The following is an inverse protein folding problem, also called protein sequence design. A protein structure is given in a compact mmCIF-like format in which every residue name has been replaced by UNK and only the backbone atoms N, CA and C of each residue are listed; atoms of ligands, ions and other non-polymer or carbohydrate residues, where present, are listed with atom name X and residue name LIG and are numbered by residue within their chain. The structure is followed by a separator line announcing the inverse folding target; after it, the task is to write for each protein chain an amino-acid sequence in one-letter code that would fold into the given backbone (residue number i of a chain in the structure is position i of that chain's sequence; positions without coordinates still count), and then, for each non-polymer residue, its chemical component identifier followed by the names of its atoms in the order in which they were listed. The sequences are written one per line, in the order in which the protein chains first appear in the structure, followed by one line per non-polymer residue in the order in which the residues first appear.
data_IF_287264911654
#
_entry.id   IF_287264911654
#
_cell.length_a   1.000
_cell.length_b   1.000
_cell.length_c   1.000
_cell.angle_alpha   90.00
_cell.angle_beta   90.00
_cell.angle_gamma   90.00
#
_symmetry.space_group_name_H-M   'P 1'
#
loop_
_entity.id
_entity.type
_entity.pdbx_description
1 polymer ?
#
# COMPACT_ATOMS: atom_id res chain seq x y z
N UNK A 1 30.15 -47.60 21.53
CA UNK A 1 31.27 -45.89 21.99
C UNK A 1 30.10 -44.88 21.19
N UNK A 2 29.52 -43.97 21.45
CA UNK A 2 28.85 -42.59 20.88
C UNK A 2 30.00 -42.15 19.66
N UNK A 3 29.17 -41.96 18.90
CA UNK A 3 29.90 -41.33 17.75
C UNK A 3 29.34 -40.05 17.55
N UNK A 4 31.19 -39.32 17.39
CA UNK A 4 31.28 -37.96 17.86
C UNK A 4 30.66 -37.48 16.86
N UNK A 5 29.99 -36.27 17.64
CA UNK A 5 28.89 -34.86 17.04
C UNK A 5 29.66 -34.67 15.68
N UNK A 6 29.22 -34.43 14.17
CA UNK A 6 29.34 -33.92 13.16
C UNK A 6 29.02 -32.59 13.38
N UNK A 7 29.65 -31.82 12.14
CA UNK A 7 29.54 -30.19 11.71
C UNK A 7 28.13 -30.90 11.34
N UNK A 8 27.66 -31.45 11.04
CA UNK A 8 26.02 -31.29 10.22
C UNK A 8 25.31 -31.28 10.94
N UNK A 9 25.10 -32.10 12.34
CA UNK A 9 24.67 -32.11 13.21
C UNK A 9 24.53 -30.71 14.40
N UNK A 10 25.51 -30.54 14.27
CA UNK A 10 25.34 -28.82 15.06
C UNK A 10 24.82 -28.00 14.25
N UNK A 11 24.67 -27.97 12.68
CA UNK A 11 23.70 -27.27 11.69
C UNK A 11 22.45 -27.66 11.90
N UNK A 12 22.09 -28.74 12.56
CA UNK A 12 20.60 -29.16 12.44
C UNK A 12 19.55 -28.82 14.04
N UNK A 13 20.80 -28.37 15.15
CA UNK A 13 20.48 -27.85 16.24
C UNK A 13 20.07 -26.49 16.38
N UNK A 14 21.31 -25.50 15.55
CA UNK A 14 21.43 -23.90 16.01
C UNK A 14 20.44 -23.67 14.89
N UNK A 15 20.21 -24.13 13.70
CA UNK A 15 19.25 -23.36 12.50
C UNK A 15 17.54 -23.69 13.48
N UNK A 16 17.15 -24.56 13.99
CA UNK A 16 15.59 -24.49 14.38
C UNK A 16 15.57 -23.08 15.81
N UNK A 17 16.78 -23.03 16.05
CA UNK A 17 16.54 -22.28 17.40
C UNK A 17 16.65 -20.50 16.63
N UNK A 18 18.07 -20.48 15.39
CA UNK A 18 17.68 -18.87 15.03
C UNK A 18 16.24 -19.17 14.31
N UNK A 19 15.66 -19.94 13.77
CA UNK A 19 14.34 -19.69 12.99
C UNK A 19 13.31 -19.38 13.84
N UNK A 20 13.38 -19.86 15.12
CA UNK A 20 12.32 -19.66 15.90
C UNK A 20 12.60 -18.53 16.92
N UNK A 21 13.69 -17.54 16.29
CA UNK A 21 14.10 -16.45 16.90
C UNK A 21 13.98 -15.29 16.07
N UNK A 22 14.03 -15.68 14.75
CA UNK A 22 13.64 -15.19 13.67
C UNK A 22 11.93 -14.57 13.46
N UNK A 23 11.31 -16.04 13.66
CA UNK A 23 9.65 -16.01 13.27
C UNK A 23 9.01 -15.13 14.61
N UNK A 24 9.59 -15.41 15.81
CA UNK A 24 9.22 -14.60 16.60
C UNK A 24 9.06 -13.31 16.96
N UNK A 25 10.22 -12.62 16.14
CA UNK A 25 9.90 -11.26 16.41
C UNK A 25 9.15 -10.86 14.44
N UNK A 26 8.85 -11.64 13.52
CA UNK A 26 8.52 -11.21 12.38
C UNK A 26 6.98 -11.44 12.62
N UNK A 27 6.96 -12.51 12.77
CA UNK A 27 4.70 -12.81 13.41
C UNK A 27 4.37 -11.55 14.26
N UNK A 28 5.21 -11.40 15.30
CA UNK A 28 4.64 -10.79 16.61
C UNK A 28 4.77 -8.77 15.96
N UNK A 29 5.15 -8.33 14.90
CA UNK A 29 5.17 -7.12 14.82
C UNK A 29 3.71 -6.91 13.53
N UNK A 30 2.88 -6.24 14.16
CA UNK A 30 1.65 -5.79 13.31
C UNK A 30 2.19 -4.81 11.94
N UNK A 31 1.97 -5.24 10.87
CA UNK A 31 2.32 -4.58 9.78
C UNK A 31 1.28 -3.56 9.33
N UNK A 32 1.85 -2.23 9.26
CA UNK A 32 1.41 -0.88 9.12
C UNK A 32 1.03 -1.09 7.88
N UNK A 33 1.52 -1.36 6.58
CA UNK A 33 1.35 -1.51 5.27
C UNK A 33 -0.07 -1.96 4.74
N UNK A 34 -0.32 -3.05 5.50
CA UNK A 34 -1.86 -4.12 5.05
C UNK A 34 -2.68 -2.82 5.36
N UNK A 35 -1.99 -2.19 6.24
CA UNK A 35 -3.81 -0.88 6.73
C UNK A 35 -3.76 -0.09 5.42
N UNK A 36 -2.70 0.09 4.48
CA UNK A 36 -3.52 1.04 3.42
C UNK A 36 -3.00 0.12 1.94
N UNK A 37 -2.31 -0.91 1.72
CA UNK A 37 -2.52 -1.76 0.92
C UNK A 37 -2.39 -3.36 1.01
N UNK A 38 -3.51 -3.89 -0.11
CA UNK A 38 -3.56 -4.96 -0.17
C UNK A 38 -2.46 -6.35 -0.55
N UNK A 39 -2.24 -7.68 -0.04
CA UNK A 39 -1.55 -8.43 -0.52
C UNK A 39 -2.36 -9.36 -1.48
N UNK A 40 -1.92 -9.52 -2.51
CA UNK A 40 -2.38 -10.37 -3.71
C UNK A 40 -1.24 -11.30 -3.92
N UNK A 41 -1.94 -12.82 -3.73
CA UNK A 41 -1.16 -13.75 -3.45
C UNK A 41 -1.46 -14.93 -4.71
N UNK A 42 -0.41 -15.52 -4.86
CA UNK A 42 -0.84 -16.74 -5.73
C UNK A 42 -0.62 -16.35 -7.28
N UNK A 43 0.55 -15.15 -7.33
CA UNK A 43 1.06 -15.03 -8.70
C UNK A 43 1.64 -15.90 -9.52
N UNK A 44 1.79 -16.80 -10.45
CA UNK A 44 2.81 -17.28 -11.00
C UNK A 44 3.78 -17.14 -11.96
N UNK A 45 3.91 -15.71 -12.16
CA UNK A 45 4.82 -15.40 -13.18
C UNK A 45 5.64 -14.25 -12.51
N UNK A 46 7.20 -14.04 -12.87
CA UNK A 46 7.72 -12.63 -12.37
C UNK A 46 7.40 -11.87 -12.52
N UNK A 47 6.18 -11.32 -13.10
CA UNK A 47 5.28 -10.08 -13.72
C UNK A 47 3.90 -10.22 -13.38
N UNK A 48 3.05 -9.29 -13.52
CA UNK A 48 1.77 -9.14 -13.42
C UNK A 48 1.43 -7.89 -14.62
N UNK A 49 0.42 -8.88 -15.00
CA UNK A 49 -0.50 -7.18 -15.91
C UNK A 49 -1.43 -7.36 -16.13
N UNK A 50 -1.97 -5.78 -15.57
CA UNK A 50 -3.43 -5.72 -15.15
C UNK A 50 -3.89 -4.50 -16.42
N UNK A 51 -4.87 -5.04 -17.23
CA UNK A 51 -5.20 -3.93 -18.33
C UNK A 51 -6.44 -3.59 -17.33
N UNK A 52 -6.34 -2.26 -17.49
CA UNK A 52 -7.80 -1.08 -17.19
C UNK A 52 -8.87 -1.10 -18.19
N UNK A 53 -9.60 -1.42 -17.82
CA UNK A 53 -10.80 -1.73 -19.11
C UNK A 53 -12.01 -0.58 -18.87
N UNK A 54 -12.06 -0.07 -19.51
CA UNK A 54 -13.18 0.92 -19.84
C UNK A 54 -14.73 0.37 -20.31
N UNK A 55 -15.71 0.42 -19.63
CA UNK A 55 -17.37 -0.18 -19.49
C UNK A 55 -17.69 0.60 -21.01
N UNK A 56 -19.33 1.09 -20.90
CA UNK A 56 -20.39 2.10 -21.81
C UNK A 56 -20.64 3.09 -21.07
N UNK A 57 -20.98 3.53 -22.09
CA UNK A 57 -21.60 4.85 -21.59
C UNK A 57 -23.31 5.01 -21.10
N UNK A 58 -23.82 5.81 -20.66
CA UNK A 58 -25.24 6.34 -20.32
C UNK A 58 -25.92 5.73 -21.24
N UNK A 59 -26.65 4.12 -20.66
CA UNK A 59 -28.16 3.67 -22.07
C UNK A 59 -28.99 5.34 -22.62
N UNK A 60 -28.95 5.49 -24.08
CA UNK A 60 -29.58 6.34 -24.74
C UNK A 60 -31.37 5.94 -24.53
N UNK A 61 -32.02 6.95 -24.65
CA UNK A 61 -33.40 6.96 -24.22
C UNK A 61 -34.15 6.39 -26.23
N UNK A 62 -34.35 5.16 -26.02
CA UNK A 62 -35.10 4.36 -27.47
C UNK A 62 -36.27 4.48 -27.40
N UNK A 63 -36.72 5.55 -28.54
CA UNK A 63 -37.57 5.66 -29.23
C UNK A 63 -38.63 4.65 -29.77
N UNK A 64 -40.07 4.06 -29.49
CA UNK A 64 -40.60 2.90 -30.22
C UNK A 64 -40.38 2.81 -31.76
N UNK A 65 -39.65 1.50 -32.06
CA UNK A 65 -39.48 1.13 -33.76
C UNK A 65 -38.10 1.40 -33.86
N UNK A 66 -37.21 2.10 -32.88
CA UNK A 66 -35.56 2.38 -33.32
C UNK A 66 -34.96 1.06 -32.70
N UNK A 67 -34.30 0.32 -33.38
CA UNK A 67 -33.24 -0.78 -33.36
C UNK A 67 -32.02 0.22 -32.21
N UNK A 68 -31.19 -0.51 -31.17
CA UNK A 68 -31.23 -0.51 -30.08
C UNK A 68 -29.50 -0.22 -30.38
N UNK A 69 -29.32 0.58 -29.78
CA UNK A 69 -27.48 1.29 -29.98
C UNK A 69 -26.28 0.59 -29.56
N UNK A 70 -25.08 -0.41 -30.30
CA UNK A 70 -24.32 -1.19 -30.09
C UNK A 70 -22.87 -0.53 -29.29
N UNK A 71 -22.39 -0.51 -28.11
CA UNK A 71 -21.35 -0.09 -27.76
C UNK A 71 -20.37 -1.26 -27.02
N UNK A 72 -19.26 -0.49 -27.93
CA UNK A 72 -17.88 -1.79 -27.53
C UNK A 72 -17.05 -0.71 -26.37
N UNK A 73 -17.00 -1.62 -25.21
CA UNK A 73 -15.88 -1.40 -24.24
C UNK A 73 -14.00 -1.81 -24.83
N UNK A 74 -13.10 -1.55 -24.20
CA UNK A 74 -11.98 -1.56 -24.42
C UNK A 74 -11.01 -1.30 -23.68
N UNK A 75 -9.85 -1.72 -23.89
CA UNK A 75 -8.15 -1.88 -22.67
C UNK A 75 -8.00 0.30 -23.16
N UNK A 76 -7.98 1.01 -21.52
CA UNK A 76 -7.58 1.92 -21.84
C UNK A 76 -6.29 2.19 -21.84
N UNK A 77 -5.31 1.33 -21.01
CA UNK A 77 -3.74 1.14 -20.82
C UNK A 77 -3.69 -0.26 -20.33
N UNK A 78 -2.83 -0.70 -20.53
CA UNK A 78 -1.83 -1.87 -19.99
C UNK A 78 -0.93 -1.57 -19.01
N UNK A 79 -0.57 -1.90 -17.75
CA UNK A 79 0.33 -2.09 -16.92
C UNK A 79 1.20 -3.05 -16.75
N UNK A 80 2.21 -3.14 -16.68
CA UNK A 80 2.93 -4.63 -16.29
C UNK A 80 3.77 -4.19 -14.68
N UNK A 81 3.68 -4.60 -13.86
CA UNK A 81 4.42 -4.50 -13.02
C UNK A 81 5.37 -5.90 -12.85
N UNK A 82 6.78 -5.59 -12.59
CA UNK A 82 7.82 -6.49 -11.94
C UNK A 82 8.37 -6.86 -11.02
N UNK A 83 8.03 -8.39 -10.64
CA UNK A 83 8.68 -8.49 -8.87
C UNK A 83 9.95 -8.22 -8.70
N UNK A 84 10.29 -7.34 -7.50
CA UNK A 84 11.48 -7.45 -6.99
C UNK A 84 11.61 -8.45 -5.84
N UNK A 85 12.89 -9.34 -6.07
CA UNK A 85 13.41 -10.13 -4.97
C UNK A 85 14.40 -9.36 -3.77
N UNK A 86 13.83 -9.26 -2.41
CA UNK A 86 14.73 -8.63 -1.11
C UNK A 86 15.27 -9.97 -0.52
N UNK A 87 16.65 -9.72 -0.24
CA UNK A 87 17.01 -10.76 0.46
C UNK A 87 18.39 -10.68 1.68
N UNK A 88 18.17 -10.88 2.69
CA UNK A 88 19.55 -10.57 3.42
C UNK A 88 19.58 -11.51 4.05
N UNK A 89 21.33 -11.96 4.71
CA UNK A 89 21.85 -12.86 5.50
C UNK A 89 22.67 -12.27 6.00
N UNK A 90 23.14 -13.30 7.16
CA UNK A 90 24.31 -13.33 8.32
C UNK A 90 25.21 -14.39 7.54
N UNK A 91 26.21 -14.41 8.22
CA UNK A 91 27.18 -15.38 8.82
C UNK A 91 28.01 -15.55 9.96
N UNK A 92 27.86 -16.39 10.55
CA UNK A 92 28.99 -16.71 11.90
C UNK A 92 30.42 -17.18 11.85
N UNK A 93 31.03 -16.98 11.89
CA UNK A 93 32.39 -17.17 12.27
C UNK A 93 32.71 -18.27 12.41
N UNK A 94 33.85 -19.03 12.40
CA UNK A 94 34.16 -20.62 12.51
C UNK A 94 34.76 -20.46 14.33
N UNK A 95 35.15 -19.05 14.08
CA UNK A 95 36.00 -18.64 15.71
C UNK A 95 35.05 -18.63 16.91
N UNK A 96 34.03 -17.80 16.13
CA UNK A 96 32.67 -17.26 16.81
C UNK A 96 32.08 -18.30 17.51
N UNK A 97 31.89 -20.05 16.80
CA UNK A 97 31.52 -20.92 17.23
C UNK A 97 32.53 -21.79 18.39
N UNK A 98 33.55 -21.33 17.97
CA UNK A 98 34.68 -21.92 19.11
C UNK A 98 34.72 -22.10 20.77
N UNK A 99 34.84 -20.28 20.40
CA UNK A 99 34.29 -19.57 21.60
C UNK A 99 32.96 -19.83 22.24
N UNK A 100 31.85 -20.84 21.66
CA UNK A 100 30.65 -20.57 22.66
C UNK A 100 29.74 -19.88 22.56
N UNK A 101 30.01 -18.83 22.04
CA UNK A 101 29.15 -17.06 21.95
C UNK A 101 27.78 -17.41 20.84
N UNK A 102 28.66 -17.95 20.12
CA UNK A 102 27.38 -18.18 18.44
C UNK A 102 26.28 -18.05 18.97
N UNK A 103 25.09 -19.26 19.57
CA UNK A 103 23.83 -19.03 20.26
C UNK A 103 23.70 -17.94 20.31
N UNK A 104 24.18 -17.41 21.27
CA UNK A 104 24.15 -15.86 21.82
C UNK A 104 23.41 -14.54 20.55
N UNK A 105 25.17 -14.66 20.15
CA UNK A 105 25.00 -13.49 19.51
C UNK A 105 24.03 -14.19 18.00
N UNK A 106 24.22 -14.92 17.20
CA UNK A 106 23.26 -15.70 16.58
C UNK A 106 21.91 -15.26 16.26
N UNK A 107 21.15 -15.87 18.23
CA UNK A 107 19.71 -15.07 18.20
C UNK A 107 19.18 -13.57 17.89
N UNK A 108 20.93 -12.97 18.56
CA UNK A 108 20.58 -11.46 18.62
C UNK A 108 20.63 -10.94 16.70
N UNK A 109 21.40 -11.57 16.19
CA UNK A 109 21.51 -11.32 14.82
C UNK A 109 20.05 -11.56 13.75
N UNK A 110 19.56 -12.73 14.24
CA UNK A 110 18.18 -13.30 13.48
C UNK A 110 17.06 -12.52 14.04
N UNK A 111 16.93 -11.70 15.37
CA UNK A 111 16.14 -10.76 15.54
C UNK A 111 16.36 -9.65 14.68
N UNK A 112 17.33 -9.04 14.57
CA UNK A 112 17.98 -7.82 13.69
C UNK A 112 17.55 -8.34 12.13
N UNK A 113 17.72 -9.33 11.75
CA UNK A 113 17.79 -9.90 10.34
C UNK A 113 16.17 -9.66 10.08
N UNK A 114 15.14 -10.37 10.75
CA UNK A 114 13.50 -10.11 11.19
C UNK A 114 13.01 -8.60 11.04
N UNK A 115 13.89 -8.18 11.56
CA UNK A 115 13.20 -6.03 12.29
C UNK A 115 13.42 -5.44 10.46
N UNK A 116 14.99 -5.93 10.48
CA UNK A 116 15.77 -5.27 8.95
C UNK A 116 14.61 -5.84 7.45
N UNK A 117 14.28 -7.01 7.68
CA UNK A 117 13.24 -7.31 6.34
C UNK A 117 11.91 -6.59 6.32
N UNK A 118 11.15 -6.44 7.82
CA UNK A 118 9.75 -6.15 8.28
C UNK A 118 10.53 -4.44 7.60
N UNK A 119 11.01 -3.81 8.00
CA UNK A 119 11.31 -2.49 7.83
C UNK A 119 11.75 -2.31 6.44
N UNK A 120 12.64 -3.31 5.65
CA UNK A 120 12.72 -3.07 4.19
C UNK A 120 11.42 -3.06 3.33
N UNK A 121 10.11 -3.86 3.96
CA UNK A 121 8.79 -4.25 3.45
C UNK A 121 8.25 -2.94 3.47
N UNK A 122 7.80 -2.27 4.83
CA UNK A 122 7.50 -0.63 5.28
C UNK A 122 7.94 0.35 4.56
N UNK A 123 9.24 0.67 4.35
CA UNK A 123 10.04 1.35 3.55
C UNK A 123 9.54 1.71 2.31
N UNK A 124 9.78 0.20 1.56
CA UNK A 124 9.07 0.36 -0.25
C UNK A 124 7.63 0.47 -0.29
N UNK A 125 6.70 -0.09 0.91
CA UNK A 125 5.18 0.25 1.00
C UNK A 125 5.14 1.70 0.81
N UNK A 126 5.94 2.75 1.51
CA UNK A 126 6.33 3.66 1.91
C UNK A 126 6.57 4.85 0.89
N UNK A 127 7.22 3.89 -0.23
CA UNK A 127 7.60 4.90 -1.27
C UNK A 127 6.72 5.11 -2.16
N UNK A 128 5.48 4.09 -2.07
CA UNK A 128 4.65 4.19 -2.91
C UNK A 128 3.72 5.87 -2.95
N UNK A 129 3.66 6.24 -2.05
CA UNK A 129 3.17 7.58 -1.36
C UNK A 129 4.04 8.56 -1.45
N UNK A 130 4.94 8.48 -0.63
CA UNK A 130 5.82 9.64 -1.29
C UNK A 130 6.46 9.98 -1.86
N UNK A 131 6.59 8.94 -3.38
CA UNK A 131 6.95 9.12 -4.74
C UNK A 131 5.60 9.58 -5.48
N UNK A 132 4.66 9.93 -4.48
CA UNK A 132 3.26 9.80 -5.33
C UNK A 132 2.95 11.17 -5.98
N UNK A 133 3.90 12.31 -6.29
CA UNK A 133 3.77 13.70 -7.31
C UNK A 133 5.08 13.08 -8.00
N UNK A 134 6.02 12.16 -8.11
CA UNK A 134 7.44 12.30 -9.03
C UNK A 134 6.61 11.34 -9.96
N UNK A 135 7.23 12.79 -11.15
CA UNK A 135 7.01 12.14 -12.64
C UNK A 135 8.00 10.64 -13.01
N UNK A 136 9.00 10.60 -12.78
CA UNK A 136 9.94 9.74 -12.37
C UNK A 136 9.42 8.29 -12.19
N UNK A 137 8.50 7.78 -11.60
CA UNK A 137 7.33 6.78 -10.86
C UNK A 137 5.87 6.72 -11.51
N UNK A 138 6.34 6.87 -12.71
CA UNK A 138 4.41 7.15 -13.58
C UNK A 138 3.59 5.74 -13.30
N UNK A 139 1.96 6.05 -13.00
CA UNK A 139 1.62 4.72 -13.01
C UNK A 139 1.00 3.89 -14.21
N UNK A 140 0.11 3.24 -14.60
CA UNK A 140 -0.04 2.46 -15.89
C UNK A 140 -0.42 3.30 -16.75
N UNK A 141 -0.89 4.66 -16.73
CA UNK A 141 -1.49 5.79 -17.38
C UNK A 141 -0.40 6.55 -17.59
N UNK A 142 0.92 6.74 -17.58
CA UNK A 142 1.76 7.19 -17.97
C UNK A 142 1.98 8.40 -17.12
N UNK A 143 1.28 8.95 -15.89
CA UNK A 143 1.46 9.87 -15.19
C UNK A 143 1.47 9.57 -13.38
N UNK A 144 2.10 10.21 -12.66
CA UNK A 144 2.48 9.78 -11.57
C UNK A 144 0.91 9.99 -10.92
N UNK A 145 0.97 8.80 -9.56
CA UNK A 145 -0.01 8.14 -9.01
C UNK A 145 -1.45 9.71 -8.01
N UNK A 146 -0.25 10.60 -8.14
CA UNK A 146 -1.18 12.00 -7.49
C UNK A 146 -1.13 12.91 -8.81
N UNK A 147 -1.91 13.18 -9.83
CA UNK A 147 -1.70 13.73 -11.28
C UNK A 147 -3.15 14.65 -11.16
N UNK A 148 -2.65 16.00 -11.80
CA UNK A 148 -4.20 16.69 -12.51
C UNK A 148 -4.30 16.23 -13.93
N UNK A 149 -4.10 15.09 -14.43
CA UNK A 149 -4.43 15.15 -15.70
C UNK A 149 -4.33 13.33 -16.04
N UNK A 150 -5.24 12.51 -14.84
CA UNK A 150 -4.75 11.41 -15.38
C UNK A 150 -6.10 10.94 -16.33
N UNK A 151 -5.64 9.99 -17.16
CA UNK A 151 -6.35 10.02 -18.84
C UNK A 151 -7.42 9.58 -18.90
N UNK A 152 -8.38 9.65 -19.54
CA UNK A 152 -9.87 8.72 -19.11
C UNK A 152 -10.29 8.61 -20.74
N UNK A 153 -11.27 7.96 -20.99
CA UNK A 153 -11.64 7.59 -22.30
C UNK A 153 -12.20 9.07 -23.21
N UNK A 154 -12.61 9.74 -22.76
CA UNK A 154 -13.17 11.52 -23.29
C UNK A 154 -12.22 12.91 -21.91
N UNK A 155 -11.10 12.98 -22.02
CA UNK A 155 -10.67 13.89 -21.31
C UNK A 155 -9.67 13.80 -20.28
N UNK A 156 -9.69 13.98 -18.97
CA UNK A 156 -8.70 13.70 -18.12
C UNK A 156 -9.10 14.12 -16.81
N UNK A 157 -9.19 13.99 -15.80
CA UNK A 157 -9.20 13.64 -14.66
C UNK A 157 -8.37 13.91 -14.06
N UNK A 158 -8.63 14.66 -12.50
CA UNK A 158 -8.06 14.99 -11.39
C UNK A 158 -7.87 14.51 -10.00
N UNK A 159 -7.08 14.23 -9.61
CA UNK A 159 -6.67 13.23 -8.28
C UNK A 159 -6.58 14.13 -7.00
N UNK A 160 -5.97 15.75 -7.55
CA UNK A 160 -5.45 16.87 -6.84
C UNK A 160 -6.62 17.62 -6.42
N UNK A 161 -5.98 18.09 -5.33
CA UNK A 161 -6.77 19.59 -5.09
C UNK A 161 -6.46 20.66 -5.97
N UNK A 162 -7.82 21.52 -6.96
CA UNK A 162 -7.23 22.53 -7.49
C UNK A 162 -6.03 23.85 -6.83
N UNK A 163 -5.90 24.11 -5.62
CA UNK A 163 -4.75 24.41 -5.25
C UNK A 163 -4.70 23.86 -4.03
N UNK A 164 -3.36 23.63 -4.09
CA UNK A 164 -2.21 23.24 -2.96
C UNK A 164 -2.76 23.95 -1.51
N UNK A 165 -2.49 22.60 -0.87
CA UNK A 165 -3.11 23.90 0.91
C UNK A 165 -2.44 22.51 1.99
N UNK A 166 -2.10 23.09 3.02
CA UNK A 166 -1.77 22.30 4.41
C UNK A 166 -3.27 21.73 4.80
N UNK A 167 -2.67 20.78 5.52
CA UNK A 167 -3.92 19.88 5.98
C UNK A 167 -4.61 21.19 6.95
N UNK A 168 -5.97 21.48 6.84
CA UNK A 168 -6.95 21.95 7.34
C UNK A 168 -8.19 21.51 7.40
N UNK A 169 -9.24 22.20 7.62
CA UNK A 169 -10.83 21.57 7.57
C UNK A 169 -11.05 22.20 6.23
N UNK A 170 -10.80 23.26 5.44
CA UNK A 170 -11.29 23.69 4.71
C UNK A 170 -10.56 22.63 3.46
N UNK A 171 -9.83 22.37 3.42
CA UNK A 171 -8.98 21.58 2.71
C UNK A 171 -8.97 19.92 2.71
N UNK A 172 -9.76 19.91 3.44
CA UNK A 172 -10.15 18.02 3.98
C UNK A 172 -11.49 18.32 3.16
N UNK A 173 -12.47 19.29 3.23
CA UNK A 173 -14.07 19.53 3.19
C UNK A 173 -13.72 19.51 1.50
N UNK A 174 -12.64 20.04 0.81
CA UNK A 174 -12.88 20.10 -0.34
C UNK A 174 -12.21 19.04 -1.13
N UNK A 175 -11.48 18.28 -0.42
CA UNK A 175 -10.78 16.50 -1.26
C UNK A 175 -12.01 15.86 -0.60
N UNK A 176 -12.99 15.66 0.31
CA UNK A 176 -14.00 15.35 0.28
C UNK A 176 -15.28 15.37 -0.55
N UNK A 177 -15.24 16.65 -1.09
CA UNK A 177 -16.34 16.68 -2.27
C UNK A 177 -16.14 16.37 -3.57
N UNK A 178 -14.75 16.53 -3.99
CA UNK A 178 -13.84 15.90 -4.99
C UNK A 178 -13.89 14.52 -4.86
N UNK A 179 -13.63 13.88 -4.00
CA UNK A 179 -14.04 12.09 -4.09
C UNK A 179 -15.38 12.06 -4.25
N UNK A 180 -16.00 13.01 -3.57
CA UNK A 180 -17.23 12.48 -4.49
C UNK A 180 -17.92 12.76 -5.39
N UNK A 181 -16.89 13.43 -5.99
CA UNK A 181 -17.28 14.24 -7.72
C UNK A 181 -16.61 13.31 -8.63
N UNK A 182 -15.83 12.24 -8.02
CA UNK A 182 -14.74 11.36 -9.04
C UNK A 182 -15.86 10.68 -9.99
N UNK A 183 -14.93 10.22 -11.49
CA UNK A 183 -15.76 9.89 -12.58
C UNK A 183 -14.88 8.73 -12.64
N UNK A 184 -15.69 7.76 -13.57
CA UNK A 184 -15.03 6.32 -13.66
C UNK A 184 -14.48 6.79 -15.27
N UNK A 185 -13.84 5.70 -16.12
CA UNK A 185 -12.92 6.47 -17.31
C UNK A 185 -13.80 6.65 -18.44
N UNK A 186 -15.24 6.35 -18.16
CA UNK A 186 -16.16 7.06 -19.53
C UNK A 186 -16.94 8.50 -18.78
N UNK A 187 -16.41 8.79 -18.38
CA UNK A 187 -16.80 10.54 -17.31
C UNK A 187 -18.03 10.30 -16.33
N UNK A 188 -18.57 9.22 -15.76
CA UNK A 188 -19.67 8.70 -15.07
C UNK A 188 -19.27 8.68 -13.69
N UNK A 189 -20.02 9.26 -12.67
CA UNK A 189 -19.93 9.25 -11.37
C UNK A 189 -20.11 7.94 -10.95
N UNK A 190 -19.19 7.89 -9.80
CA UNK A 190 -18.74 6.34 -8.94
C UNK A 190 -19.25 7.18 -7.34
N UNK A 191 -20.23 6.19 -6.93
CA UNK A 191 -19.94 6.76 -5.64
C UNK A 191 -18.77 6.09 -4.79
N UNK A 192 -17.36 6.93 -4.26
CA UNK A 192 -16.34 6.73 -3.62
C UNK A 192 -16.90 7.29 -2.24
N UNK A 193 -16.32 6.19 -1.43
CA UNK A 193 -16.26 6.57 0.14
C UNK A 193 -15.26 6.96 0.68
N UNK A 194 -14.79 8.52 0.92
CA UNK A 194 -13.06 7.76 1.66
C UNK A 194 -13.10 7.10 3.33
N UNK A 195 -12.61 6.58 3.42
CA UNK A 195 -12.40 6.02 4.53
C UNK A 195 -10.92 5.99 5.24
N UNK A 196 -9.67 6.79 4.75
CA UNK A 196 -8.63 6.47 5.55
C UNK A 196 -8.05 8.10 5.45
N UNK A 197 -7.69 9.20 6.41
CA UNK A 197 -6.66 9.76 6.15
C UNK A 197 -4.92 9.39 6.45
N UNK A 198 -3.88 9.47 5.81
CA UNK A 198 -2.75 8.75 5.76
C UNK A 198 -1.94 10.65 5.66
N UNK A 199 -1.77 10.58 6.60
CA UNK A 199 -1.03 12.07 7.01
C UNK A 199 0.69 11.80 7.69
N UNK A 200 1.47 12.70 7.79
CA UNK A 200 2.77 12.94 8.13
C UNK A 200 2.66 12.67 9.71
N UNK A 201 3.96 12.19 10.11
CA UNK A 201 3.81 12.41 11.74
C UNK A 201 3.76 13.79 12.71
N UNK A 202 4.15 14.37 11.58
CA UNK A 202 4.24 16.07 12.25
C UNK A 202 2.56 16.50 12.26
N UNK A 203 1.52 16.13 11.12
CA UNK A 203 0.59 16.51 11.31
C UNK A 203 -1.04 15.38 11.88
N UNK A 204 -0.17 15.09 12.57
CA UNK A 204 -1.11 13.70 13.29
C UNK A 204 -2.33 14.74 14.70
N UNK A 205 -1.62 15.33 15.29
CA UNK A 205 -2.03 16.30 16.09
C UNK A 205 -3.40 17.15 15.54
N UNK A 206 -2.98 17.83 14.14
CA UNK A 206 -3.96 18.36 13.39
C UNK A 206 -4.90 17.56 13.00
N UNK A 207 -4.91 16.44 12.56
CA UNK A 207 -5.55 15.34 11.88
C UNK A 207 -6.36 14.81 13.05
N UNK A 208 -6.27 14.52 14.05
CA UNK A 208 -6.83 14.26 15.65
C UNK A 208 -7.68 15.38 15.48
N UNK A 209 -7.80 16.65 15.58
CA UNK A 209 -8.53 17.73 16.27
C UNK A 209 -9.52 18.14 14.84
N UNK A 210 -9.15 17.86 13.91
CA UNK A 210 -10.20 17.88 12.64
C UNK A 210 -10.60 16.74 12.87
N UNK A 211 -10.38 15.31 13.37
CA UNK A 211 -11.37 14.45 12.72
C UNK A 211 -12.19 13.84 14.49
N UNK A 212 -11.63 14.46 15.13
CA UNK A 212 -12.37 14.27 16.61
C UNK A 212 -12.59 15.44 17.21
N UNK A 213 -13.03 16.17 16.81
CA UNK A 213 -13.41 17.79 17.19
C UNK A 213 -14.95 17.44 17.99
N UNK A 214 -15.23 17.53 19.08
CA UNK A 214 -16.53 17.39 19.70
C UNK A 214 -17.63 18.61 19.61
N UNK A 215 -16.59 19.77 18.80
CA UNK A 215 -17.40 21.06 18.32
C UNK A 215 -17.80 21.73 17.38
N UNK A 216 -17.64 20.58 16.09
CA UNK A 216 -18.11 20.39 14.86
C UNK A 216 -20.29 20.07 15.04
N UNK A 217 -20.69 20.34 14.75
CA UNK A 217 -22.02 20.27 14.64
C UNK A 217 -22.64 19.08 13.80
N UNK A 218 -23.31 18.61 14.81
CA UNK A 218 -23.67 16.93 14.54
C UNK A 218 -24.17 16.58 13.42
N UNK A 219 -24.62 17.40 12.64
CA UNK A 219 -24.51 16.54 11.17
C UNK A 219 -24.15 15.90 10.30
N UNK A 220 -22.77 16.15 10.57
CA UNK A 220 -21.71 15.66 9.68
C UNK A 220 -20.58 14.66 10.52
N UNK A 221 -20.63 14.18 12.19
CA UNK A 221 -20.18 13.66 12.26
C UNK A 221 -20.21 12.03 12.39
N UNK A 222 -21.66 11.40 12.57
CA UNK A 222 -21.95 10.36 12.30
C UNK A 222 -21.41 9.29 10.85
N UNK A 223 -21.17 10.43 9.66
CA UNK A 223 -20.63 9.24 8.85
C UNK A 223 -19.10 8.96 8.87
N UNK A 224 -18.31 9.92 9.53
CA UNK A 224 -16.88 9.86 9.53
C UNK A 224 -16.58 9.02 11.29
N UNK A 225 -17.33 8.91 12.46
CA UNK A 225 -17.16 8.53 13.17
C UNK A 225 -16.76 6.47 13.14
N UNK A 226 -17.25 5.93 12.05
CA UNK A 226 -17.72 4.78 11.93
C UNK A 226 -16.36 4.29 11.35
N UNK A 227 -14.89 4.92 10.80
CA UNK A 227 -13.78 4.53 10.01
C UNK A 227 -12.92 5.11 10.61
N UNK A 228 -12.37 4.91 12.12
CA UNK A 228 -10.57 5.77 12.73
C UNK A 228 -9.94 4.56 12.34
N UNK A 229 -9.16 4.81 11.08
CA UNK A 229 -8.17 4.66 10.81
C UNK A 229 -6.84 5.51 10.64
N UNK A 230 -6.07 6.13 11.45
CA UNK A 230 -5.48 6.74 10.98
C UNK A 230 -4.10 6.47 11.14
N UNK A 231 -3.81 6.15 9.96
CA UNK A 231 -1.98 5.65 9.39
C UNK A 231 -1.29 6.64 9.49
N UNK A 232 -0.53 7.05 10.81
CA UNK A 232 0.38 7.40 10.86
C UNK A 232 1.60 6.18 10.14
N UNK A 233 3.14 7.27 9.21
CA UNK A 233 4.01 6.96 8.97
C UNK A 233 5.12 7.23 9.60
N UNK A 234 6.14 6.70 10.24
CA UNK A 234 7.32 7.56 10.85
C UNK A 234 8.36 7.27 9.31
#
# INVERSE_FOLDING_TARGET
MAAPMRSTDFRSIVEPILNECFDGVYDQRTDEWSRVFREQEGIPRNYHEEPVLYGFGAAPQLPDGTPVSYQQGGVLFLKRYVYNVYGLAFALTKVLVEDGDHIRIGQVYARHLAQSLIETKETLSANVLNRAFNTSYPGGDGVPLNSASHPIVNGTFSNLLTTAANLSQTSLEQMLIQIRQAVDNNGKKIRLVPRQLVVAPGNIFQAEVLLKSVLRSEEHTSELQSHHDLVCRL
#
